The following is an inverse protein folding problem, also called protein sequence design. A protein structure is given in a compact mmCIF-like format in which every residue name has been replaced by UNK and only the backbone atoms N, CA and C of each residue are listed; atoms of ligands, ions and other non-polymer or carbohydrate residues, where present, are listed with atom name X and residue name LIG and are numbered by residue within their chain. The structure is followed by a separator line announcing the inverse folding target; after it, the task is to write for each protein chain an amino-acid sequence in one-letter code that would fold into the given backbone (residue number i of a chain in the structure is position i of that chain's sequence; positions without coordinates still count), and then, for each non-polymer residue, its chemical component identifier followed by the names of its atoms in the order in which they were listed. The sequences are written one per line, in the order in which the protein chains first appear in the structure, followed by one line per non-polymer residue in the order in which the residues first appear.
data_IF_311161388744
#
_entry.id   IF_311161388744
#
_cell.length_a   1.000
_cell.length_b   1.000
_cell.length_c   1.000
_cell.angle_alpha   90.00
_cell.angle_beta   90.00
_cell.angle_gamma   90.00
#
_symmetry.space_group_name_H-M   'P 1'
#
loop_
_entity.id
_entity.type
_entity.pdbx_description
1 polymer ?
#
# COMPACT_ATOMS: atom_id res chain seq x y z
N UNK A 1 7.93 13.81 -3.00
CA UNK A 1 8.71 12.22 -2.67
C UNK A 1 7.37 11.78 -1.79
N UNK A 2 7.03 10.55 -2.14
CA UNK A 2 5.76 9.65 -1.75
C UNK A 2 5.97 9.60 -0.38
N UNK A 3 6.81 8.85 0.15
CA UNK A 3 7.00 8.60 1.57
C UNK A 3 7.33 9.82 2.52
N UNK A 4 7.76 11.01 2.04
CA UNK A 4 7.72 12.33 2.91
C UNK A 4 6.06 13.21 2.83
N UNK A 5 5.32 12.70 1.71
CA UNK A 5 3.96 12.85 2.01
C UNK A 5 3.13 12.31 2.63
N UNK A 6 3.31 11.17 2.71
CA UNK A 6 3.05 10.12 3.84
C UNK A 6 3.23 10.29 5.37
N UNK A 7 4.52 10.08 5.61
CA UNK A 7 4.63 10.58 6.83
C UNK A 7 4.32 12.18 7.62
N UNK A 8 4.37 12.95 6.42
CA UNK A 8 3.57 14.54 6.69
C UNK A 8 1.82 14.18 6.90
N UNK A 9 1.53 13.45 6.17
CA UNK A 9 -0.34 13.42 6.42
C UNK A 9 -0.43 12.57 7.39
N UNK A 10 0.30 11.13 8.21
CA UNK A 10 0.50 10.92 9.49
C UNK A 10 0.02 11.70 10.38
N UNK A 11 1.59 12.62 10.34
CA UNK A 11 1.26 13.48 11.52
C UNK A 11 0.14 14.21 11.63
N UNK A 12 -0.15 14.96 10.63
CA UNK A 12 -1.79 15.46 10.73
C UNK A 12 -2.77 14.51 11.17
N UNK A 13 -3.05 13.18 10.75
CA UNK A 13 -3.88 12.27 11.10
C UNK A 13 -4.14 11.81 12.40
N UNK A 14 -2.74 11.97 12.83
CA UNK A 14 -2.73 11.81 14.78
C UNK A 14 -3.30 12.72 15.64
N UNK A 15 -3.36 13.88 15.26
CA UNK A 15 -3.64 15.55 15.87
C UNK A 15 -4.96 15.43 15.34
N UNK A 16 -5.65 14.79 14.11
CA UNK A 16 -6.64 15.05 13.89
C UNK A 16 -8.05 13.70 14.68
N UNK A 17 -7.14 12.98 14.89
CA UNK A 17 -7.42 11.46 15.43
C UNK A 17 -7.28 11.53 17.17
N UNK A 18 -6.31 12.67 17.60
CA UNK A 18 -5.94 12.77 18.90
C UNK A 18 -4.98 10.89 19.47
N UNK A 19 -3.95 11.02 18.74
CA UNK A 19 -3.24 9.26 19.19
C UNK A 19 -1.98 10.16 19.27
N UNK A 20 -1.39 9.99 20.15
CA UNK A 20 0.11 10.73 21.05
C UNK A 20 0.97 9.79 19.88
N UNK A 21 1.07 8.44 20.08
CA UNK A 21 2.51 7.82 18.81
C UNK A 21 1.69 6.97 18.19
N UNK A 22 2.00 6.55 16.74
CA UNK A 22 1.77 5.58 15.81
C UNK A 22 3.29 5.35 15.42
N UNK A 23 3.33 3.61 15.91
CA UNK A 23 4.59 2.75 15.70
C UNK A 23 3.83 1.50 14.33
N UNK A 24 4.71 1.57 13.07
CA UNK A 24 5.60 0.50 12.73
C UNK A 24 6.21 -0.20 13.22
N UNK A 25 5.91 -1.48 13.17
CA UNK A 25 6.90 -2.28 13.76
C UNK A 25 7.44 -3.57 13.45
N UNK A 26 8.65 -3.71 12.78
CA UNK A 26 8.26 -4.96 11.44
C UNK A 26 10.04 -5.94 11.79
N UNK A 27 10.07 -6.56 10.89
CA UNK A 27 11.18 -7.42 10.94
C UNK A 27 11.32 -8.07 9.86
N UNK A 28 12.33 -8.79 9.22
CA UNK A 28 12.47 -9.42 7.88
C UNK A 28 10.93 -9.12 6.59
N UNK A 29 10.98 -7.76 6.81
CA UNK A 29 9.88 -7.12 5.83
C UNK A 29 9.87 -7.79 4.63
N UNK A 30 10.69 -8.62 3.75
CA UNK A 30 10.83 -8.93 2.45
C UNK A 30 9.79 -10.37 2.50
N UNK A 31 10.19 -10.88 3.89
CA UNK A 31 9.27 -12.30 4.20
C UNK A 31 7.89 -12.05 4.41
N UNK A 32 7.71 -11.37 5.81
CA UNK A 32 6.56 -10.96 6.45
C UNK A 32 6.74 -9.29 6.53
N UNK A 33 6.57 -8.33 5.99
CA UNK A 33 6.32 -6.84 6.51
C UNK A 33 4.98 -6.32 6.58
N UNK A 34 4.59 -5.47 6.91
CA UNK A 34 3.83 -4.69 7.09
C UNK A 34 3.28 -3.68 5.83
N UNK A 35 1.56 -4.42 5.20
CA UNK A 35 1.33 -3.45 4.35
C UNK A 35 1.70 -2.28 4.04
N UNK A 36 1.48 -1.58 5.39
CA UNK A 36 1.83 -0.41 5.61
C UNK A 36 3.40 0.64 5.17
N UNK A 37 4.01 -0.32 5.76
CA UNK A 37 5.74 0.12 5.05
C UNK A 37 6.27 0.89 4.34
N UNK A 38 5.05 0.16 3.04
CA UNK A 38 5.15 1.02 1.61
C UNK A 38 5.12 2.40 1.29
N UNK A 39 4.45 2.98 2.40
CA UNK A 39 4.26 4.47 2.68
C UNK A 39 4.82 5.08 3.56
N UNK A 40 5.93 4.03 4.34
CA UNK A 40 6.93 4.53 5.70
C UNK A 40 9.09 4.43 4.72
N UNK A 41 9.30 3.49 4.28
CA UNK A 41 10.08 3.64 3.56
C UNK A 41 10.28 2.47 2.21
N UNK A 42 11.29 2.87 1.43
CA UNK A 42 11.41 2.55 -0.05
C UNK A 42 12.22 1.03 -0.21
N UNK A 43 12.15 0.74 1.10
CA UNK A 43 12.96 -0.77 0.44
C UNK A 43 12.67 -1.52 2.14
N UNK A 44 13.12 -2.76 2.28
CA UNK A 44 12.87 -3.59 3.30
C UNK A 44 14.11 -3.61 3.95
N UNK A 45 13.74 -3.56 5.57
CA UNK A 45 14.27 -4.22 6.67
C UNK A 45 14.36 -5.15 7.46
N UNK A 46 15.84 -6.02 7.53
CA UNK A 46 16.05 -6.92 8.01
C UNK A 46 15.45 -7.44 9.49
N UNK A 47 16.34 -6.59 10.10
CA UNK A 47 15.84 -6.44 12.07
C UNK A 47 14.89 -5.86 12.58
N UNK A 48 14.56 -6.17 13.75
CA UNK A 48 13.51 -5.42 14.45
C UNK A 48 13.78 -4.00 14.41
N UNK A 49 12.63 -3.13 13.37
CA UNK A 49 12.95 -1.83 12.89
C UNK A 49 11.53 -1.63 13.20
N UNK A 50 11.21 -0.34 13.76
CA UNK A 50 10.32 1.36 14.58
C UNK A 50 10.41 2.74 13.81
N UNK A 51 9.27 2.32 12.99
CA UNK A 51 8.86 3.60 12.74
C UNK A 51 7.58 4.18 12.72
N UNK A 52 8.49 5.52 13.73
CA UNK A 52 7.35 5.88 15.36
C UNK A 52 6.96 7.44 14.62
N UNK A 53 6.05 7.52 14.58
CA UNK A 53 5.28 8.58 14.51
C UNK A 53 4.32 10.01 15.63
N UNK A 54 4.90 10.99 15.71
CA UNK A 54 4.21 11.40 17.14
C UNK A 54 2.99 12.74 17.04
N UNK A 55 2.43 12.78 17.78
CA UNK A 55 1.34 13.72 17.46
C UNK A 55 1.56 15.57 17.37
N UNK A 56 3.12 15.50 18.12
CA UNK A 56 4.04 16.29 17.77
C UNK A 56 4.90 16.68 17.09
N UNK A 57 4.56 16.13 15.51
CA UNK A 57 4.56 16.45 14.62
C UNK A 57 6.18 16.01 14.46
N UNK A 58 7.00 14.96 15.43
CA UNK A 58 8.07 14.27 14.85
C UNK A 58 7.92 12.80 14.72
N UNK A 59 8.59 12.74 13.40
CA UNK A 59 8.76 11.37 12.70
C UNK A 59 10.14 11.07 12.98
N UNK A 60 10.15 9.69 13.88
CA UNK A 60 11.50 9.01 14.01
C UNK A 60 11.37 7.70 13.84
N UNK A 61 12.76 6.90 12.86
CA UNK A 61 13.08 5.59 12.78
C UNK A 61 13.88 5.02 13.48
N UNK A 62 13.84 3.78 14.02
CA UNK A 62 15.06 3.22 14.91
C UNK A 62 15.02 1.92 13.84
N UNK A 63 16.41 1.42 13.32
CA UNK A 63 17.00 0.43 12.14
C UNK A 63 17.99 0.33 12.50
N UNK A 64 18.23 -1.33 11.58
CA UNK A 64 19.67 -1.79 11.98
C UNK A 64 20.45 -0.40 11.52
N UNK A 65 21.97 -0.55 11.49
CA UNK A 65 22.77 0.30 10.91
C UNK A 65 23.04 0.15 9.27
N UNK A 66 22.50 -1.09 8.74
CA UNK A 66 22.89 -1.07 7.10
C UNK A 66 21.60 -0.67 6.78
N UNK A 67 20.42 -0.41 7.13
CA UNK A 67 19.52 0.39 6.96
C UNK A 67 19.08 1.62 7.04
N UNK A 68 20.05 2.34 7.66
CA UNK A 68 20.06 3.97 8.25
C UNK A 68 20.49 4.82 6.97
N UNK A 69 21.26 4.80 5.92
CA UNK A 69 21.34 5.29 4.88
C UNK A 69 20.14 5.64 3.95
N UNK A 70 19.54 4.41 3.80
CA UNK A 70 18.13 4.39 2.72
C UNK A 70 16.99 5.39 3.63
N UNK A 71 16.80 4.93 4.85
CA UNK A 71 15.96 5.66 5.85
C UNK A 71 15.83 7.04 5.77
N UNK A 72 17.45 7.67 6.15
CA UNK A 72 17.76 8.91 6.19
C UNK A 72 17.05 9.82 4.15
N UNK A 73 17.94 8.82 3.51
CA UNK A 73 17.78 9.14 2.04
C UNK A 73 16.19 9.95 1.47
N UNK A 74 15.33 9.26 2.38
CA UNK A 74 13.43 9.60 2.30
C UNK A 74 13.72 10.98 2.29
N UNK A 75 14.25 11.46 3.04
CA UNK A 75 14.16 12.56 3.88
C UNK A 75 12.66 13.04 4.31
N UNK A 76 11.88 11.81 5.03
CA UNK A 76 11.09 11.84 5.61
C UNK A 76 10.91 11.86 7.06
N UNK A 77 12.19 11.31 7.86
CA UNK A 77 12.33 11.51 9.14
C UNK A 77 13.42 12.67 9.71
N UNK A 78 12.56 13.13 10.61
CA UNK A 78 13.19 13.91 11.31
C UNK A 78 14.49 13.45 12.31
N UNK A 79 14.63 12.12 12.78
CA UNK A 79 15.60 11.78 13.21
C UNK A 79 15.66 10.32 12.61
N UNK A 80 16.92 9.46 12.40
CA UNK A 80 17.21 8.01 12.36
C UNK A 80 18.02 7.42 13.13
N UNK A 81 17.77 6.88 14.06
CA UNK A 81 18.72 6.17 15.50
C UNK A 81 18.88 4.28 14.65
N UNK A 82 20.15 3.92 14.84
CA UNK A 82 20.86 3.04 14.03
C UNK A 82 21.24 2.27 15.42
N UNK A 83 21.21 1.32 15.48
CA UNK A 83 21.70 -0.27 16.12
C UNK A 83 22.52 -1.06 15.48
N UNK A 84 23.69 -1.59 16.51
CA UNK A 84 23.88 -3.02 15.86
C UNK A 84 23.56 -4.55 16.76
N UNK A 85 23.78 -3.74 18.33
CA UNK A 85 22.88 -5.24 18.58
C UNK A 85 21.56 -5.54 19.06
N UNK A 86 20.51 -4.36 18.67
CA UNK A 86 19.57 -4.69 18.69
C UNK A 86 18.40 -3.28 19.27
N UNK A 87 16.93 -3.48 19.08
CA UNK A 87 16.42 -2.22 18.78
C UNK A 87 15.70 -2.11 20.12
N UNK A 88 15.85 -2.49 20.97
CA UNK A 88 15.10 -2.60 22.27
C UNK A 88 15.40 -1.40 23.00
N UNK A 89 16.82 -1.13 23.78
CA UNK A 89 17.63 0.21 24.68
C UNK A 89 17.02 1.21 24.00
N UNK A 90 17.77 1.55 22.72
CA UNK A 90 16.91 2.66 21.57
C UNK A 90 15.65 2.61 22.04
N UNK A 91 14.59 2.02 21.58
CA UNK A 91 13.42 2.09 21.51
C UNK A 91 13.02 2.44 22.77
N UNK A 92 13.29 1.98 23.84
CA UNK A 92 13.07 2.27 25.43
C UNK A 92 13.44 3.57 26.14
N UNK A 93 14.45 3.84 25.29
CA UNK A 93 14.90 5.71 25.44
C UNK A 93 14.21 6.89 25.28
N UNK A 94 13.83 5.84 23.85
CA UNK A 94 12.61 7.53 22.98
C UNK A 94 11.44 7.17 23.51
N UNK A 95 10.84 6.23 23.83
CA UNK A 95 9.29 5.66 24.57
C UNK A 95 9.35 6.59 26.18
N UNK A 96 10.55 6.59 26.96
CA UNK A 96 10.41 7.18 28.01
C UNK A 96 10.73 8.56 27.49
N UNK A 97 11.11 9.31 26.92
CA UNK A 97 11.17 10.62 26.21
C UNK A 97 10.10 11.10 25.69
N UNK A 98 9.37 10.46 25.11
CA UNK A 98 7.97 10.70 24.48
C UNK A 98 6.92 10.54 25.52
N UNK A 99 6.71 9.58 26.32
CA UNK A 99 6.03 9.00 27.34
C UNK A 99 4.41 9.01 27.00
N UNK A 100 3.91 8.40 25.74
CA UNK A 100 2.83 8.44 25.03
C UNK A 100 1.74 8.01 26.41
N UNK A 101 0.49 9.09 25.87
CA UNK A 101 -0.49 8.47 26.60
C UNK A 101 -1.07 7.38 26.04
N UNK A 102 -1.38 7.35 24.14
CA UNK A 102 -1.41 6.25 23.72
C UNK A 102 -0.70 5.58 22.08
N UNK A 103 -0.95 4.27 22.31
CA UNK A 103 0.15 3.91 21.45
C UNK A 103 -0.75 3.29 20.45
N UNK A 104 -0.19 3.63 18.95
CA UNK A 104 -1.18 2.74 17.91
C UNK A 104 -0.55 2.11 17.24
N UNK A 105 -0.46 0.65 17.12
CA UNK A 105 0.20 -0.24 16.71
C UNK A 105 -0.79 -0.76 15.43
N UNK A 106 -0.08 -2.05 14.38
CA UNK A 106 -0.83 -2.37 13.36
C UNK A 106 -1.29 -3.22 13.43
N UNK A 107 -2.51 -3.52 14.42
CA UNK A 107 -3.29 -4.71 14.55
C UNK A 107 -4.90 -4.29 14.15
N UNK A 108 -5.98 -4.92 13.88
CA UNK A 108 -7.08 -4.66 13.18
C UNK A 108 -7.91 -6.08 13.04
N UNK A 109 -8.85 -6.40 13.75
CA UNK A 109 -9.59 -7.30 13.80
C UNK A 109 -10.73 -7.30 12.65
N UNK A 110 -10.79 -6.22 11.78
CA UNK A 110 -12.12 -6.05 10.75
C UNK A 110 -10.97 -5.59 9.49
N UNK A 111 -10.27 -4.90 9.05
CA UNK A 111 -9.20 -4.63 8.30
C UNK A 111 -7.56 -5.21 8.05
N UNK A 112 -7.41 -6.17 7.19
CA UNK A 112 -6.42 -6.63 6.65
C UNK A 112 -5.41 -5.83 6.94
N UNK A 113 -6.02 -4.50 5.84
CA UNK A 113 -4.87 -3.41 5.65
C UNK A 113 -4.05 -2.95 6.43
N UNK A 114 -5.05 -2.80 7.33
CA UNK A 114 -4.14 -2.07 9.29
C UNK A 114 -3.88 -3.13 10.22
N UNK A 115 -3.62 -4.38 9.57
CA UNK A 115 -3.28 -5.84 10.15
C UNK A 115 -1.76 -6.32 10.31
N UNK A 116 -1.07 -5.21 10.19
CA UNK A 116 0.39 -5.75 9.65
C UNK A 116 1.01 -6.20 10.49
N UNK A 117 0.88 -6.18 11.87
CA UNK A 117 1.97 -6.60 12.91
C UNK A 117 1.22 -7.82 13.32
N UNK A 118 2.05 -9.07 13.11
CA UNK A 118 1.83 -10.10 13.05
C UNK A 118 2.26 -10.65 14.80
N UNK A 119 1.04 -11.69 14.98
CA UNK A 119 1.20 -11.83 16.78
C UNK A 119 2.52 -12.01 17.71
N UNK A 120 3.43 -12.61 17.29
CA UNK A 120 4.68 -12.88 17.84
C UNK A 120 5.60 -11.45 18.04
N UNK A 121 5.39 -10.27 17.00
CA UNK A 121 5.60 -9.13 16.72
C UNK A 121 4.88 -8.24 17.90
N UNK A 122 3.72 -8.35 17.60
CA UNK A 122 2.72 -7.69 18.43
C UNK A 122 3.39 -8.34 20.63
N UNK A 123 3.49 -9.28 20.23
CA UNK A 123 3.85 -9.70 22.24
C UNK A 123 5.32 -9.39 22.52
N UNK A 124 5.96 -9.42 21.64
CA UNK A 124 7.57 -8.54 21.58
C UNK A 124 7.79 -7.36 22.02
N UNK A 125 6.83 -6.56 21.09
CA UNK A 125 6.75 -4.88 21.42
C UNK A 125 5.73 -4.67 22.78
N UNK A 126 4.81 -5.62 22.81
CA UNK A 126 4.02 -5.29 24.63
C UNK A 126 5.05 -5.80 25.74
N UNK A 127 5.92 -6.54 25.43
CA UNK A 127 6.94 -7.04 26.43
C UNK A 127 8.06 -5.93 26.61
N UNK A 128 7.92 -5.14 25.39
CA UNK A 128 9.53 -3.79 25.42
C UNK A 128 8.37 -3.09 26.59
N UNK A 129 7.19 -2.88 26.13
CA UNK A 129 6.36 -1.16 26.93
C UNK A 129 5.76 -1.99 28.13
N UNK A 130 6.16 -3.29 28.52
CA UNK A 130 5.97 -3.81 30.02
C UNK A 130 6.98 -3.15 30.88
N UNK A 131 8.45 -3.07 30.50
CA UNK A 131 9.71 -3.14 31.11
C UNK A 131 9.79 -1.41 31.20
N UNK A 132 8.66 -0.63 30.95
CA UNK A 132 8.11 0.70 31.11
C UNK A 132 7.25 1.10 31.79
N UNK A 133 5.98 0.51 32.10
CA UNK A 133 4.75 0.30 32.50
C UNK A 133 3.56 0.94 31.70
N UNK A 134 4.26 0.77 30.58
CA UNK A 134 2.75 1.45 29.35
C UNK A 134 2.04 0.54 28.23
N UNK A 135 2.55 -0.59 28.54
CA UNK A 135 1.62 -2.05 27.76
C UNK A 135 0.45 -1.62 27.44
N UNK A 136 -0.44 -1.15 28.85
CA UNK A 136 -1.32 -1.07 28.69
C UNK A 136 -2.31 0.23 27.76
N UNK A 137 -1.18 0.84 27.49
CA UNK A 137 -1.49 2.17 26.36
C UNK A 137 -1.82 2.12 24.87
N UNK A 138 -1.69 0.74 24.53
CA UNK A 138 -1.89 0.21 23.45
C UNK A 138 -3.37 0.31 22.39
N UNK A 139 -3.29 0.80 21.24
CA UNK A 139 -4.58 0.48 20.90
C UNK A 139 -3.96 0.55 19.21
N UNK A 140 -5.09 -0.04 18.95
CA UNK A 140 -5.47 -0.39 17.15
C UNK A 140 -4.71 0.88 15.85
N UNK A 141 -4.33 0.42 15.63
CA UNK A 141 -3.94 1.88 14.20
C UNK A 141 -4.86 1.67 13.00
N UNK A 142 -5.97 1.39 13.05
CA UNK A 142 -7.04 1.16 12.08
C UNK A 142 -7.25 2.14 11.21
N UNK A 143 -7.81 3.70 12.59
CA UNK A 143 -7.99 4.55 11.89
C UNK A 143 -6.93 5.09 11.17
N UNK A 144 -6.25 5.19 11.70
CA UNK A 144 -4.93 5.76 11.08
C UNK A 144 -4.55 5.22 9.96
N UNK A 145 -4.25 4.14 9.90
CA UNK A 145 -4.26 3.20 8.34
C UNK A 145 -5.12 3.53 7.39
N UNK A 146 -6.72 3.46 7.50
CA UNK A 146 -7.18 3.28 6.80
C UNK A 146 -7.60 5.15 6.12
N UNK A 147 -7.15 5.68 7.14
CA UNK A 147 -7.18 7.06 6.61
C UNK A 147 -6.17 7.17 5.85
N UNK A 148 -5.08 7.00 6.03
CA UNK A 148 -3.68 7.61 5.18
C UNK A 148 -3.50 6.87 3.92
N UNK A 149 -4.52 5.40 3.74
CA UNK A 149 -4.78 4.85 2.85
C UNK A 149 -6.28 5.49 1.69
N UNK A 150 -7.13 6.09 2.37
CA UNK A 150 -8.00 6.28 2.00
C UNK A 150 -8.01 7.78 1.06
N UNK A 151 -7.07 8.62 2.02
CA UNK A 151 -7.05 10.30 1.38
C UNK A 151 -5.50 10.20 0.89
N UNK A 152 -5.55 10.44 -0.36
CA UNK A 152 -4.96 10.91 -1.57
C UNK A 152 -3.95 11.37 -1.49
N UNK A 153 -2.96 11.49 -1.40
CA UNK A 153 -1.64 13.02 -1.84
C UNK A 153 -1.71 12.90 -2.93
N UNK A 154 -0.99 14.10 -3.62
CA UNK A 154 -0.80 14.82 -5.06
C UNK A 154 -0.09 13.88 -5.52
N UNK A 155 0.75 12.63 -5.14
CA UNK A 155 1.85 12.27 -5.61
C UNK A 155 0.93 11.11 -6.35
N UNK A 156 -0.09 10.77 -5.03
CA UNK A 156 -1.06 9.47 -5.72
C UNK A 156 -1.69 9.62 -6.55
N UNK A 157 -2.47 10.91 -6.45
CA UNK A 157 -3.67 11.62 -7.16
C UNK A 157 -3.41 11.45 -8.97
N UNK A 158 -2.02 11.99 -9.04
CA UNK A 158 -0.96 12.03 -10.53
C UNK A 158 -0.33 10.79 -10.23
N UNK A 159 -0.37 9.80 -9.94
CA UNK A 159 -0.33 8.03 -11.04
C UNK A 159 -1.44 7.46 -10.86
N UNK A 160 -2.59 7.78 -10.07
CA UNK A 160 -4.15 7.26 -10.51
C UNK A 160 -4.39 8.04 -12.19
N UNK A 161 -4.20 9.47 -11.85
CA UNK A 161 -4.57 9.65 -13.20
C UNK A 161 -3.95 9.33 -14.74
N UNK A 162 -2.49 8.94 -14.22
CA UNK A 162 -1.32 8.41 -15.46
C UNK A 162 -2.19 6.78 -15.78
N UNK A 163 -2.65 6.13 -15.03
CA UNK A 163 -2.85 4.57 -15.03
C UNK A 163 -4.73 5.00 -15.74
N UNK A 164 -5.19 6.15 -15.49
CA UNK A 164 -6.49 5.95 -16.10
C UNK A 164 -6.35 6.58 -17.26
N UNK A 165 -5.10 7.20 -17.56
CA UNK A 165 -4.69 7.93 -18.80
C UNK A 165 -4.51 6.71 -19.80
N UNK A 166 -4.15 6.03 -19.31
CA UNK A 166 -3.57 4.73 -19.71
C UNK A 166 -4.55 3.69 -20.43
N UNK A 167 -5.53 3.61 -19.64
CA UNK A 167 -6.71 2.81 -20.06
C UNK A 167 -7.30 3.43 -20.68
N UNK A 168 -7.32 4.70 -20.83
CA UNK A 168 -8.82 5.64 -21.68
C UNK A 168 -8.07 5.31 -23.10
N UNK A 169 -6.26 5.45 -23.34
CA UNK A 169 -5.96 5.39 -24.54
C UNK A 169 -6.14 3.89 -25.00
N UNK A 170 -5.70 2.75 -24.47
CA UNK A 170 -6.48 1.62 -24.61
C UNK A 170 -7.58 0.86 -25.40
N UNK A 171 -8.41 1.57 -24.51
CA UNK A 171 -9.94 1.46 -24.58
C UNK A 171 -10.19 2.15 -26.03
N UNK A 172 -9.95 3.25 -26.63
CA UNK A 172 -9.86 3.95 -27.56
C UNK A 172 -9.62 2.81 -28.84
N UNK A 173 -8.34 2.66 -28.75
CA UNK A 173 -7.64 2.01 -29.37
C UNK A 173 -8.58 0.54 -29.89
N UNK A 174 -9.07 -0.57 -28.67
CA UNK A 174 -9.59 -1.18 -28.87
C UNK A 174 -10.98 -1.40 -29.48
N UNK A 175 -11.86 -0.20 -29.16
CA UNK A 175 -13.07 0.59 -29.83
C UNK A 175 -12.61 0.34 -31.25
N UNK A 176 -11.94 0.62 -31.84
CA UNK A 176 -11.13 0.72 -33.36
C UNK A 176 -10.71 -0.99 -33.85
N UNK A 177 -10.48 -1.70 -33.02
CA UNK A 177 -10.10 -2.98 -33.48
C UNK A 177 -11.61 -4.20 -33.44
N UNK A 178 -12.96 -3.85 -32.26
CA UNK A 178 -13.56 -4.54 -32.14
C UNK A 178 -14.59 -4.34 -34.06
N UNK A 179 -15.05 -5.60 -34.26
CA UNK A 179 -15.96 -5.78 -34.98
C UNK A 179 -16.49 -7.65 -34.92
N UNK A 180 -17.43 -7.64 -35.73
CA UNK A 180 -18.37 -9.20 -36.22
C UNK A 180 -17.31 -9.72 -36.31
N UNK A 181 -17.44 -11.35 -35.62
CA UNK A 181 -16.28 -12.17 -36.21
C UNK A 181 -14.91 -12.31 -35.45
N UNK A 182 -14.53 -11.04 -34.45
CA UNK A 182 -13.86 -11.56 -33.48
C UNK A 182 -14.01 -12.12 -32.31
N UNK A 183 -13.40 -12.76 -31.43
CA UNK A 183 -13.29 -13.64 -30.71
C UNK A 183 -13.30 -12.53 -29.14
N UNK A 184 -13.78 -12.66 -27.84
CA UNK A 184 -13.85 -12.21 -26.46
C UNK A 184 -12.11 -12.58 -26.52
N UNK A 185 -11.33 -13.52 -26.66
CA UNK A 185 -10.11 -13.40 -26.65
C UNK A 185 -9.33 -12.72 -27.39
N UNK A 186 -9.40 -12.70 -28.45
CA UNK A 186 -9.03 -11.72 -29.67
C UNK A 186 -8.47 -10.19 -29.32
N UNK A 187 -9.83 -9.86 -28.92
CA UNK A 187 -9.83 -8.08 -28.11
C UNK A 187 -9.06 -8.09 -26.67
N UNK A 188 -9.25 -9.10 -26.22
CA UNK A 188 -8.62 -9.62 -25.05
C UNK A 188 -6.85 -9.25 -25.03
N UNK A 189 -6.57 -10.35 -26.09
CA UNK A 189 -5.06 -10.37 -26.59
C UNK A 189 -4.98 -8.87 -27.33
N UNK A 190 -5.63 -8.18 -27.80
CA UNK A 190 -4.58 -6.82 -28.18
C UNK A 190 -5.06 -5.41 -27.51
N UNK A 191 -5.88 -6.21 -26.40
CA UNK A 191 -5.36 -4.79 -25.19
C UNK A 191 -4.04 -5.27 -24.29
N UNK A 192 -4.36 -6.69 -23.97
CA UNK A 192 -2.88 -7.13 -23.08
C UNK A 192 -1.37 -6.88 -24.19
N UNK A 193 -1.53 -6.75 -26.09
CA UNK A 193 -0.12 -6.62 -26.40
C UNK A 193 -0.29 -4.93 -26.19
N UNK A 194 -1.24 -3.84 -25.72
CA UNK A 194 -0.71 -2.59 -26.07
C UNK A 194 -0.40 -2.49 -24.70
N UNK A 195 -0.87 -2.94 -23.45
CA UNK A 195 -0.23 -2.66 -21.91
C UNK A 195 1.27 -3.34 -22.34
N UNK A 196 1.86 -4.21 -22.66
CA UNK A 196 3.08 -4.78 -22.92
C UNK A 196 3.42 -3.75 -23.48
N UNK A 197 3.33 -3.45 -24.95
CA UNK A 197 3.83 -2.32 -25.88
C UNK A 197 4.48 -1.11 -25.18
N UNK A 198 3.48 -0.88 -24.10
CA UNK A 198 3.85 0.36 -23.16
C UNK A 198 4.56 -0.01 -21.86
N UNK A 199 5.10 -0.86 -21.38
CA UNK A 199 5.64 -1.13 -20.02
C UNK A 199 4.81 -0.91 -19.63
N UNK A 200 3.56 -1.32 -19.13
CA UNK A 200 2.16 -1.35 -18.11
C UNK A 200 2.59 -2.64 -17.54
N UNK A 201 2.16 -2.59 -16.12
CA UNK A 201 1.70 -3.71 -15.34
C UNK A 201 -0.10 -3.60 -15.47
N UNK A 202 -0.53 -4.60 -15.60
CA UNK A 202 -1.87 -5.12 -15.33
C UNK A 202 -2.20 -4.28 -13.34
N UNK A 203 -3.87 -3.95 -13.87
CA UNK A 203 -4.04 -3.19 -12.34
C UNK A 203 -4.50 -4.79 -11.31
N UNK A 204 -4.85 -5.45 -11.76
CA UNK A 204 -5.15 -7.23 -10.64
C UNK A 204 -5.03 -8.20 -11.72
N UNK A 205 -5.09 -9.50 -11.60
CA UNK A 205 -4.31 -10.57 -12.16
C UNK A 205 -4.65 -10.66 -13.81
N UNK A 206 -3.73 -11.22 -14.06
CA UNK A 206 -3.62 -11.00 -15.56
C UNK A 206 -4.49 -11.58 -16.86
N UNK A 207 -4.84 -13.02 -15.84
CA UNK A 207 -5.83 -13.95 -16.84
C UNK A 207 -6.90 -13.76 -16.94
N UNK A 208 -7.65 -12.46 -15.87
CA UNK A 208 -8.46 -12.30 -16.07
C UNK A 208 -8.93 -10.38 -15.78
N UNK A 209 -7.74 -9.76 -16.39
CA UNK A 209 -7.31 -8.73 -16.47
C UNK A 209 -6.63 -8.46 -18.09
N UNK A 210 -7.04 -8.17 -19.39
CA UNK A 210 -8.75 -7.65 -19.47
C UNK A 210 -9.91 -8.35 -19.44
N UNK A 211 -10.75 -8.74 -19.14
CA UNK A 211 -12.25 -9.12 -18.65
C UNK A 211 -12.63 -8.90 -19.98
N UNK A 212 -13.07 -9.52 -21.26
CA UNK A 212 -13.86 -9.25 -22.45
C UNK A 212 -15.01 -10.08 -22.49
N UNK A 213 -16.34 -9.62 -22.63
CA UNK A 213 -17.46 -10.70 -22.87
C UNK A 213 -18.52 -10.20 -23.60
N UNK A 214 -19.44 -10.94 -25.05
CA UNK A 214 -19.96 -10.63 -26.20
C UNK A 214 -21.36 -11.36 -25.99
N UNK A 215 -21.99 -10.72 -25.82
CA UNK A 215 -23.78 -11.36 -26.59
C UNK A 215 -25.12 -10.87 -25.70
N UNK A 216 -26.09 -11.15 -25.68
CA UNK A 216 -27.69 -11.08 -25.14
C UNK A 216 -27.62 -11.25 -23.85
N UNK A 217 -26.72 -12.54 -23.42
CA UNK A 217 -26.67 -12.89 -22.01
C UNK A 217 -25.69 -11.99 -21.49
N UNK A 218 -25.44 -11.39 -20.16
CA UNK A 218 -24.97 -11.25 -19.20
C UNK A 218 -23.47 -11.98 -18.98
N UNK A 219 -22.27 -11.61 -18.87
CA UNK A 219 -21.42 -12.43 -17.64
C UNK A 219 -21.89 -12.44 -16.33
N UNK A 220 -21.48 -13.14 -15.76
CA UNK A 220 -20.68 -12.91 -14.06
C UNK A 220 -19.84 -12.27 -14.33
N UNK A 221 -19.55 -11.43 -13.04
CA UNK A 221 -18.07 -10.37 -12.52
C UNK A 221 -16.89 -11.29 -12.59
N UNK A 222 -15.97 -10.88 -13.20
CA UNK A 222 -14.80 -11.61 -13.35
C UNK A 222 -14.34 -12.73 -14.26
N UNK A 223 -15.18 -12.95 -15.36
CA UNK A 223 -15.16 -13.84 -15.90
C UNK A 223 -13.75 -13.90 -17.10
N UNK A 224 -13.18 -14.71 -17.34
CA UNK A 224 -11.88 -14.93 -18.31
C UNK A 224 -12.85 -14.88 -19.77
N UNK A 225 -12.21 -14.18 -20.91
CA UNK A 225 -12.39 -14.10 -22.42
C UNK A 225 -12.33 -15.70 -22.93
N UNK A 226 -13.30 -15.73 -23.59
CA UNK A 226 -14.00 -17.25 -24.17
C UNK A 226 -13.41 -17.27 -26.03
N UNK A 227 -13.47 -17.83 -26.49
CA UNK A 227 -13.58 -18.30 -28.27
C UNK A 227 -15.29 -17.58 -28.92
N UNK A 228 -16.00 -17.39 -27.93
CA UNK A 228 -17.22 -16.65 -28.19
C UNK A 228 -17.06 -15.61 -29.31
N UNK A 229 -17.82 -15.50 -30.52
CA UNK A 229 -17.42 -14.49 -31.50
C UNK A 229 -18.56 -13.42 -31.25
N UNK A 230 -17.95 -11.85 -31.48
CA UNK A 230 -18.78 -10.86 -31.93
C UNK A 230 -19.61 -10.63 -32.36
N UNK A 231 -21.07 -10.55 -31.95
CA UNK A 231 -22.30 -10.48 -33.69
C UNK A 231 -22.76 -8.96 -33.38
N UNK A 232 -23.35 -8.47 -34.57
CA UNK A 232 -23.74 -7.30 -34.59
C UNK A 232 -25.22 -7.28 -33.79
N UNK A 233 -25.15 -6.68 -32.86
CA UNK A 233 -26.43 -6.81 -31.96
C UNK A 233 -25.72 -7.07 -30.43
N UNK A 234 -24.59 -7.43 -30.27
CA UNK A 234 -24.70 -7.71 -28.98
C UNK A 234 -23.87 -6.83 -28.39
N UNK A 235 -24.03 -6.79 -27.00
CA UNK A 235 -24.07 -5.73 -26.18
C UNK A 235 -22.22 -6.48 -25.59
N UNK A 236 -21.23 -5.33 -25.69
CA UNK A 236 -19.67 -5.69 -24.97
C UNK A 236 -19.36 -5.24 -23.65
N UNK A 237 -19.18 -6.22 -23.11
CA UNK A 237 -18.41 -5.76 -21.81
C UNK A 237 -17.46 -6.37 -21.12
N UNK A 238 -16.48 -5.35 -20.91
CA UNK A 238 -15.19 -4.75 -20.87
C UNK A 238 -14.63 -3.91 -19.48
N UNK A 239 -13.62 -5.35 -18.80
CA UNK A 239 -13.31 -4.48 -17.57
C UNK A 239 -11.65 -4.61 -17.50
N UNK A 240 -11.07 -3.54 -16.65
CA UNK A 240 -9.78 -3.34 -17.80
C UNK A 240 -8.80 -2.08 -16.75
N UNK A 241 -8.14 -2.45 -16.27
CA UNK A 241 -7.17 -1.58 -15.54
C UNK A 241 -5.80 -1.78 -15.68
N UNK A 242 -5.13 -0.70 -15.81
CA UNK A 242 -3.37 -0.81 -15.40
C UNK A 242 -2.85 -0.22 -14.53
N UNK A 243 -1.67 -0.57 -14.06
CA UNK A 243 -1.21 0.14 -12.89
C UNK A 243 0.19 1.25 -13.06
N UNK A 244 0.29 2.24 -12.65
CA UNK A 244 1.50 3.19 -12.53
C UNK A 244 1.71 3.38 -11.56
N UNK A 245 3.23 3.35 -11.23
CA UNK A 245 4.10 3.38 -9.75
C UNK A 245 2.91 2.95 -8.16
N UNK A 246 2.16 2.03 -9.10
CA UNK A 246 1.68 1.10 -7.70
C UNK A 246 0.43 1.51 -7.11
N UNK A 247 -0.04 2.57 -8.50
CA UNK A 247 -1.55 2.90 -8.07
C UNK A 247 -2.52 2.31 -9.45
N UNK A 248 -3.80 1.71 -9.57
CA UNK A 248 -4.17 1.59 -10.48
C UNK A 248 -5.41 2.38 -11.00
N UNK A 249 -5.67 2.22 -12.49
CA UNK A 249 -6.70 2.62 -12.83
C UNK A 249 -7.70 1.03 -12.72
N UNK A 250 -9.02 1.33 -13.06
CA UNK A 250 -9.71 0.29 -13.24
C UNK A 250 -10.80 0.80 -14.17
#
# INVERSE_FOLDING_TARGET
MLIKEKVNQAKNLLKEFNVDCWITFVRESQINGDPTLAFLVTADVTWHSAFIITKDEKAIAIVGRYDKQTVEDTGAYDEVISFVEGIKDPFLKLMKEINPRQIALNFSEGSEIADGITHGMFLTMKDFLKDIGIDDRIISAQKIVSALRERKTTTEIQNIKAAIKHTEEIFTLVSRFIKPGKTEKEIAAFMTDEVKKRNLEFAWEPTVCPAVFTGPETAEAHYSPTDKKVERGHVLNMDFGVKVNGYCSD
#
